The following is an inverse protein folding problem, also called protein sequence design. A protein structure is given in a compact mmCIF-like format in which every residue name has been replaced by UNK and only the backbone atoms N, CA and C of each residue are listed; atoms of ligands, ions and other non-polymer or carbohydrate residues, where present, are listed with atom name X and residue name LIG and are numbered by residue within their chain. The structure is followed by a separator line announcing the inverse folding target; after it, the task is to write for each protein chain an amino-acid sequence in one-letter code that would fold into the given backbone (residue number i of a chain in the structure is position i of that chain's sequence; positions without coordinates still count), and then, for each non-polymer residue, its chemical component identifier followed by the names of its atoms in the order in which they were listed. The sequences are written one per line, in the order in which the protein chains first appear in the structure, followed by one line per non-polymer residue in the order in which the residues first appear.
data_IF_589357325031
#
_entry.id   IF_589357325031
#
_cell.length_a   1.000
_cell.length_b   1.000
_cell.length_c   1.000
_cell.angle_alpha   90.00
_cell.angle_beta   90.00
_cell.angle_gamma   90.00
#
_symmetry.space_group_name_H-M   'P 1'
#
loop_
_entity.id
_entity.type
_entity.pdbx_description
1 polymer ?
#
# COMPACT_ATOMS: atom_id res chain seq x y z
N UNK A 1 -12.49 8.06 2.94
CA UNK A 1 -11.47 7.34 3.14
C UNK A 1 -10.79 7.86 4.42
N UNK A 2 -10.99 6.84 5.40
CA UNK A 2 -9.97 7.48 6.55
C UNK A 2 -8.22 6.62 6.55
N UNK A 3 -7.41 7.77 7.63
CA UNK A 3 -6.12 6.79 7.30
C UNK A 3 -5.93 6.18 7.23
N UNK A 4 -6.83 4.90 8.27
CA UNK A 4 -6.07 3.31 7.99
C UNK A 4 -6.51 2.54 6.63
N UNK A 5 -8.37 2.89 6.30
CA UNK A 5 -8.05 2.80 4.98
C UNK A 5 -7.33 2.99 3.94
N UNK A 6 -6.23 4.64 3.67
CA UNK A 6 -5.33 4.88 3.01
C UNK A 6 -4.11 4.16 3.10
N UNK A 7 -3.78 3.76 4.07
CA UNK A 7 -2.64 3.11 4.62
C UNK A 7 -2.92 1.35 4.00
N UNK A 8 -4.23 1.33 3.88
CA UNK A 8 -4.94 -0.70 3.34
C UNK A 8 -4.42 -0.26 1.97
N UNK A 9 -4.99 0.67 1.41
CA UNK A 9 -5.10 0.64 -0.04
C UNK A 9 -3.54 0.98 -0.87
N UNK A 10 -2.77 1.87 -0.37
CA UNK A 10 -1.32 2.00 -0.76
C UNK A 10 -0.78 0.75 -0.33
N UNK A 11 -0.65 -0.18 0.81
CA UNK A 11 -0.11 -1.22 0.85
C UNK A 11 -0.27 -2.31 -0.08
N UNK A 12 -1.70 -2.14 -0.55
CA UNK A 12 -1.93 -3.15 -1.45
C UNK A 12 -1.61 -2.42 -2.70
N UNK A 13 -1.88 -1.54 -3.27
CA UNK A 13 -1.67 -1.01 -4.57
C UNK A 13 0.63 -1.41 -4.68
N UNK A 14 0.94 -1.13 -3.80
CA UNK A 14 2.31 -1.16 -3.68
C UNK A 14 2.80 -2.57 -3.88
N UNK A 15 1.85 -3.36 -3.22
CA UNK A 15 2.15 -4.74 -3.18
C UNK A 15 2.01 -5.35 -5.11
N UNK A 16 0.95 -4.79 -5.40
CA UNK A 16 0.46 -5.37 -6.99
C UNK A 16 1.28 -4.85 -7.48
N UNK A 17 2.19 -4.08 -7.20
CA UNK A 17 3.45 -3.19 -8.60
C UNK A 17 4.02 -3.96 -8.30
N UNK A 18 4.77 -4.05 -6.90
CA UNK A 18 5.65 -4.62 -7.09
C UNK A 18 6.50 -6.13 -6.58
N UNK A 19 5.05 -6.74 -7.11
CA UNK A 19 5.13 -8.24 -7.53
C UNK A 19 6.21 -8.49 -8.93
N UNK A 20 6.85 -10.02 -8.84
CA UNK A 20 7.14 -10.11 -9.81
C UNK A 20 6.86 -9.62 -11.48
N UNK A 21 5.27 -9.58 -11.37
CA UNK A 21 4.78 -9.40 -12.85
C UNK A 21 4.08 -8.32 -12.75
N UNK A 22 4.63 -7.34 -11.80
CA UNK A 22 4.58 -5.71 -12.19
C UNK A 22 2.85 -5.49 -12.68
N UNK A 23 1.97 -5.91 -11.95
CA UNK A 23 0.65 -5.80 -12.20
C UNK A 23 -0.48 -4.79 -12.60
N UNK A 24 0.10 -3.42 -12.20
CA UNK A 24 -0.38 -2.25 -12.39
C UNK A 24 0.42 -1.34 -12.23
N UNK A 25 0.18 -0.20 -12.90
CA UNK A 25 0.27 0.91 -13.28
C UNK A 25 1.12 1.75 -12.03
N UNK A 26 2.47 2.47 -11.83
CA UNK A 26 3.30 3.01 -10.72
C UNK A 26 2.58 3.87 -10.67
N UNK A 27 1.91 5.00 -11.41
CA UNK A 27 1.32 6.45 -11.15
C UNK A 27 -0.18 5.60 -9.88
N UNK A 28 -0.51 4.48 -10.19
CA UNK A 28 -1.17 3.89 -9.19
C UNK A 28 -1.33 3.82 -7.40
N UNK A 29 0.06 3.37 -7.67
CA UNK A 29 0.54 2.88 -6.52
C UNK A 29 1.18 3.99 -5.66
N UNK A 30 1.75 5.59 -6.73
CA UNK A 30 2.14 6.62 -6.34
C UNK A 30 0.81 7.34 -5.58
N UNK A 31 -0.10 7.51 -6.38
CA UNK A 31 -1.22 8.16 -5.66
C UNK A 31 -2.13 7.83 -4.60
N UNK A 32 -1.80 6.19 -4.31
CA UNK A 32 -2.82 5.86 -2.83
C UNK A 32 -1.63 6.56 -1.92
N UNK A 33 -0.35 5.87 -2.14
CA UNK A 33 0.95 6.31 -1.33
C UNK A 33 0.42 7.97 -1.11
N UNK A 34 0.50 8.42 -1.46
CA UNK A 34 0.38 10.42 -1.79
C UNK A 34 -1.29 10.62 -0.83
N UNK A 35 -2.32 9.85 -0.70
CA UNK A 35 -2.98 10.14 -0.78
C UNK A 35 -3.58 9.56 0.93
N UNK A 36 -2.34 8.57 1.35
CA UNK A 36 -2.48 8.31 2.50
C UNK A 36 -1.03 8.94 3.46
N UNK A 37 -0.04 9.62 2.96
CA UNK A 37 0.25 10.61 3.55
C UNK A 37 -0.14 11.96 3.58
N UNK A 38 -1.22 12.13 2.76
CA UNK A 38 -1.85 13.60 2.71
C UNK A 38 -2.57 13.41 4.48
N UNK A 39 -3.32 12.35 4.54
CA UNK A 39 -4.14 12.31 5.83
C UNK A 39 -3.07 11.78 7.24
N UNK A 40 -2.03 11.67 6.92
CA UNK A 40 -0.85 11.64 8.05
C UNK A 40 -0.35 10.60 8.19
N UNK A 41 -0.16 9.62 7.29
CA UNK A 41 0.76 8.40 7.26
C UNK A 41 1.71 8.21 7.26
N UNK A 42 2.50 7.51 7.87
CA UNK A 42 4.42 7.88 7.49
C UNK A 42 4.28 6.45 6.32
N UNK A 43 5.52 6.43 5.86
CA UNK A 43 6.12 5.31 5.33
C UNK A 43 6.07 4.03 6.13
N UNK A 44 6.55 3.91 7.40
CA UNK A 44 6.42 3.07 8.26
C UNK A 44 5.15 2.59 8.12
N UNK A 45 4.20 3.67 8.65
CA UNK A 45 2.90 3.02 8.66
C UNK A 45 2.23 2.25 7.16
N UNK A 46 2.62 2.34 5.96
CA UNK A 46 2.33 1.81 4.73
C UNK A 46 3.19 0.42 4.81
N UNK A 47 4.54 0.53 5.33
CA UNK A 47 5.88 -0.80 5.30
C UNK A 47 4.91 -1.81 6.34
N UNK A 48 4.67 -1.13 7.50
CA UNK A 48 3.51 -2.11 8.47
C UNK A 48 2.63 -3.09 8.18
N UNK A 49 1.69 -2.35 6.82
CA UNK A 49 0.73 -3.10 6.49
C UNK A 49 1.20 -3.80 5.47
N UNK A 50 1.72 -3.48 5.14
CA UNK A 50 2.19 -4.64 3.56
C UNK A 50 3.36 -5.44 4.12
N UNK A 51 3.66 -5.53 5.35
CA UNK A 51 4.22 -7.04 5.77
C UNK A 51 2.94 -7.74 5.99
N UNK A 52 1.64 -7.00 7.23
CA UNK A 52 0.70 -8.01 7.20
C UNK A 52 -0.28 -8.35 6.41
N UNK A 53 -0.05 -7.61 5.04
CA UNK A 53 -0.65 -8.16 4.22
C UNK A 53 -0.23 -9.48 3.32
N UNK A 54 1.15 -9.47 3.54
CA UNK A 54 2.43 -10.73 2.86
C UNK A 54 1.85 -11.90 3.85
N UNK A 55 2.27 -11.43 5.48
CA UNK A 55 2.31 -12.40 6.08
C UNK A 55 0.70 -13.19 5.97
N UNK A 56 -0.16 -12.60 5.90
CA UNK A 56 -1.88 -12.85 5.57
C UNK A 56 -2.08 -13.54 4.46
N UNK A 57 -1.58 -13.72 3.12
CA UNK A 57 -1.31 -13.82 2.46
C UNK A 57 -1.11 -15.16 2.19
N UNK A 58 -0.30 -15.89 3.26
CA UNK A 58 0.66 -17.70 2.99
C UNK A 58 -0.66 -18.08 3.65
N UNK A 59 -1.93 -18.18 3.94
CA UNK A 59 -2.36 -19.54 3.67
C UNK A 59 -3.32 -20.24 2.98
#
# INVERSE_FOLDING_TARGET
MNKTEAITEAAREVLAHGGPACLTDPHIALRAMDDAMALGATEDDIKAEMRRQREGTVQ
#
